data_IF_438545993463
#
_entry.id   IF_438545993463
#
_cell.length_a   1.000
_cell.length_b   1.000
_cell.length_c   1.000
_cell.angle_alpha   90.00
_cell.angle_beta   90.00
_cell.angle_gamma   90.00
#
_symmetry.space_group_name_H-M   'P 1'
#
loop_
_entity.id
_entity.type
_entity.pdbx_description
1 polymer ?
#
# COMPACT_ATOMS: atom_id res chain seq x y z
N UNK A 1 26.87 21.12 -64.73
CA UNK A 1 27.94 21.84 -63.89
C UNK A 1 27.18 22.01 -62.52
N UNK A 2 27.58 21.81 -61.67
CA UNK A 2 26.58 21.75 -60.53
C UNK A 2 26.80 23.29 -59.77
N UNK A 3 26.00 23.95 -58.76
CA UNK A 3 26.40 24.34 -57.69
C UNK A 3 25.31 24.17 -57.05
N UNK A 4 25.24 23.38 -55.56
CA UNK A 4 24.84 23.22 -54.28
C UNK A 4 26.29 23.99 -53.65
N UNK A 5 25.93 24.36 -52.54
CA UNK A 5 25.47 24.37 -51.26
C UNK A 5 24.72 25.69 -50.55
N UNK A 6 23.87 25.90 -49.97
CA UNK A 6 23.44 26.59 -49.10
C UNK A 6 23.11 25.82 -48.01
N UNK A 7 23.65 25.71 -46.63
CA UNK A 7 23.95 25.39 -45.37
C UNK A 7 23.01 26.02 -45.03
N UNK A 8 22.18 24.68 -43.61
CA UNK A 8 21.69 24.53 -42.37
C UNK A 8 21.24 26.39 -41.87
N UNK A 9 19.69 25.48 -41.32
CA UNK A 9 19.28 25.95 -39.92
C UNK A 9 17.61 25.93 -40.38
N UNK A 10 17.27 25.22 -40.04
CA UNK A 10 15.67 24.94 -39.52
C UNK A 10 15.61 23.29 -38.67
N UNK A 11 15.99 23.47 -37.81
CA UNK A 11 15.82 22.42 -36.98
C UNK A 11 16.50 22.78 -35.36
N UNK A 12 15.95 24.03 -35.06
CA UNK A 12 15.91 24.58 -33.40
C UNK A 12 14.85 25.05 -32.81
N UNK A 13 13.60 24.65 -33.18
CA UNK A 13 12.33 25.38 -32.29
C UNK A 13 11.62 23.68 -31.88
N UNK A 14 11.90 22.61 -32.03
CA UNK A 14 11.25 21.68 -31.21
C UNK A 14 11.88 22.34 -29.72
N UNK A 15 10.59 22.45 -28.70
CA UNK A 15 10.78 22.66 -27.36
C UNK A 15 10.72 20.94 -26.78
N UNK A 16 12.22 20.52 -26.29
CA UNK A 16 12.06 19.16 -25.93
C UNK A 16 11.38 19.68 -24.70
N UNK A 17 10.05 19.50 -24.56
CA UNK A 17 9.69 19.00 -23.07
C UNK A 17 10.41 18.06 -22.73
N UNK A 18 11.96 18.13 -22.25
CA UNK A 18 12.76 17.15 -21.34
C UNK A 18 11.78 17.92 -19.93
N UNK A 19 10.36 16.82 -19.68
CA UNK A 19 10.19 16.54 -18.10
C UNK A 19 11.38 16.24 -17.33
N UNK A 20 12.19 17.76 -17.31
CA UNK A 20 13.29 17.26 -16.20
C UNK A 20 12.25 16.78 -14.99
N UNK A 21 12.53 15.79 -14.46
CA UNK A 21 12.30 15.54 -12.88
C UNK A 21 12.37 16.58 -12.05
N UNK A 22 11.35 17.49 -11.65
CA UNK A 22 11.32 18.86 -10.70
C UNK A 22 11.21 17.95 -9.10
N UNK A 23 12.60 17.68 -8.31
CA UNK A 23 12.08 17.53 -7.28
C UNK A 23 11.57 18.40 -6.29
N UNK A 24 10.47 19.40 -6.44
CA UNK A 24 9.91 20.21 -5.92
C UNK A 24 8.12 19.94 -6.33
N UNK A 25 8.21 19.59 -7.21
CA UNK A 25 6.69 18.68 -7.78
C UNK A 25 6.53 17.47 -8.06
N UNK A 26 6.49 16.73 -7.65
CA UNK A 26 5.89 15.32 -8.03
C UNK A 26 4.92 15.05 -9.16
N UNK A 27 4.51 15.98 -9.74
CA UNK A 27 3.17 16.29 -10.40
C UNK A 27 3.02 15.52 -11.67
N UNK A 28 4.21 14.20 -11.60
CA UNK A 28 4.07 14.01 -13.05
C UNK A 28 4.35 12.02 -12.74
N UNK A 29 4.18 12.00 -11.29
CA UNK A 29 4.15 10.31 -11.50
C UNK A 29 3.31 8.95 -11.91
N UNK A 30 3.81 8.64 -12.76
CA UNK A 30 2.27 7.21 -13.14
C UNK A 30 2.47 6.52 -12.59
N UNK A 31 1.15 5.68 -11.85
CA UNK A 31 0.98 4.59 -10.61
C UNK A 31 0.35 3.61 -11.46
N UNK A 32 0.71 2.54 -11.85
CA UNK A 32 -0.21 1.01 -12.40
C UNK A 32 -0.95 0.93 -10.91
N UNK A 33 -2.13 0.96 -11.08
CA UNK A 33 -3.24 0.09 -10.30
C UNK A 33 -3.90 -1.42 -10.81
N UNK A 34 -3.57 -2.35 -10.08
CA UNK A 34 -4.10 -4.12 -10.60
C UNK A 34 -5.24 -4.05 -9.65
N UNK A 35 -6.17 -4.15 -10.15
CA UNK A 35 -7.43 -4.22 -9.61
C UNK A 35 -8.36 -5.91 -9.81
N UNK A 36 -8.61 -6.60 -9.11
CA UNK A 36 -9.50 -7.98 -8.99
C UNK A 36 -10.46 -7.35 -9.77
N UNK A 37 -11.33 -6.72 -9.20
CA UNK A 37 -12.55 -6.54 -9.96
C UNK A 37 -12.65 -4.65 -10.42
N UNK A 38 -13.14 -4.10 -11.06
CA UNK A 38 -13.88 -2.73 -11.90
C UNK A 38 -14.41 -2.32 -10.63
N UNK A 39 -15.21 -3.17 -10.01
CA UNK A 39 -15.83 -2.09 -8.94
C UNK A 39 -15.26 -1.45 -7.77
N UNK A 40 -13.72 -2.23 -7.18
CA UNK A 40 -13.01 -1.55 -6.47
C UNK A 40 -12.59 0.34 -7.08
N UNK A 41 -12.55 0.49 -8.38
CA UNK A 41 -12.63 1.39 -8.53
C UNK A 41 -13.54 2.95 -8.02
N UNK A 42 -14.58 2.07 -8.21
CA UNK A 42 -15.70 2.83 -7.42
C UNK A 42 -16.11 3.13 -5.53
N UNK A 43 -16.07 1.67 -4.90
CA UNK A 43 -15.89 1.27 -3.66
C UNK A 43 -14.53 1.84 -2.90
N UNK A 44 -13.74 2.08 -3.70
CA UNK A 44 -12.37 3.08 -2.95
C UNK A 44 -12.10 4.02 -3.50
N UNK A 45 -12.84 4.82 -4.54
CA UNK A 45 -12.46 6.12 -4.83
C UNK A 45 -12.00 7.17 -4.27
N UNK A 46 -12.39 7.55 -2.64
CA UNK A 46 -11.80 8.30 -1.99
C UNK A 46 -10.46 7.91 -1.92
N UNK A 47 -9.60 7.22 -1.61
CA UNK A 47 -8.31 7.20 -1.92
C UNK A 47 -7.80 7.41 -3.00
N UNK A 48 -8.60 6.65 -4.14
CA UNK A 48 -7.90 7.35 -5.24
C UNK A 48 -7.89 8.53 -5.86
N UNK A 49 -8.72 9.32 -5.72
CA UNK A 49 -9.27 10.63 -5.37
C UNK A 49 -8.04 11.36 -4.87
N UNK A 50 -7.96 10.88 -3.69
CA UNK A 50 -7.39 11.19 -2.55
C UNK A 50 -5.50 11.36 -3.41
N UNK A 51 -5.16 9.97 -4.15
CA UNK A 51 -3.77 10.21 -5.23
C UNK A 51 -4.03 11.65 -6.33
N UNK A 52 -5.08 11.59 -6.58
CA UNK A 52 -5.17 11.95 -8.27
C UNK A 52 -5.16 14.01 -7.65
N UNK A 53 -5.87 14.21 -6.50
CA UNK A 53 -5.75 15.29 -6.16
C UNK A 53 -4.29 15.95 -5.84
N UNK A 54 -3.47 14.67 -5.32
CA UNK A 54 -1.87 15.82 -5.90
C UNK A 54 -1.21 15.39 -7.05
N UNK A 55 -1.73 15.16 -7.92
CA UNK A 55 -1.45 15.04 -9.11
C UNK A 55 -0.74 13.43 -9.49
N UNK A 56 -0.82 12.49 -8.63
CA UNK A 56 -0.33 11.23 -9.24
C UNK A 56 -1.45 10.59 -10.49
N UNK A 57 -1.01 10.34 -11.57
CA UNK A 57 -1.35 9.63 -12.68
C UNK A 57 -2.17 8.20 -12.54
N UNK A 58 -2.95 7.90 -11.99
CA UNK A 58 -3.45 6.59 -12.32
C UNK A 58 -3.96 5.55 -13.68
N UNK A 59 -3.19 4.87 -14.17
CA UNK A 59 -3.48 3.77 -14.31
C UNK A 59 -4.12 2.25 -14.38
N UNK A 60 -5.46 2.43 -14.56
CA UNK A 60 -5.94 0.91 -13.82
C UNK A 60 -5.96 -0.22 -15.17
N UNK A 61 -5.59 -0.98 -14.21
CA UNK A 61 -5.97 -2.86 -14.95
C UNK A 61 -6.32 -3.76 -14.31
N UNK A 62 -7.21 -4.64 -14.97
CA UNK A 62 -7.91 -5.98 -14.29
C UNK A 62 -6.60 -6.56 -14.15
N UNK A 63 -6.39 -7.82 -13.20
CA UNK A 63 -5.23 -8.82 -12.69
C UNK A 63 -4.86 -9.42 -13.96
N UNK A 64 -5.76 -9.75 -15.05
CA UNK A 64 -5.82 -10.87 -15.68
C UNK A 64 -5.68 -10.19 -17.04
N UNK A 65 -5.77 -8.86 -17.39
CA UNK A 65 -5.27 -8.02 -18.81
C UNK A 65 -3.90 -8.50 -19.23
N UNK A 66 -3.96 -8.85 -20.19
CA UNK A 66 -2.78 -9.71 -20.77
C UNK A 66 -1.65 -8.56 -21.22
N UNK A 67 -2.30 -7.56 -21.58
CA UNK A 67 -1.41 -5.96 -22.05
C UNK A 67 -0.93 -5.36 -20.89
N UNK A 68 -1.01 -5.57 -19.43
CA UNK A 68 -0.21 -5.38 -18.33
C UNK A 68 1.76 -5.51 -18.45
N UNK A 69 2.50 -4.75 -18.64
CA UNK A 69 4.06 -4.88 -18.47
C UNK A 69 4.44 -3.47 -18.06
N UNK A 70 5.28 -3.96 -16.82
CA UNK A 70 5.79 -3.22 -15.84
C UNK A 70 7.14 -1.46 -16.48
N UNK A 71 7.66 -3.07 -17.80
CA UNK A 71 8.66 -2.56 -18.66
C UNK A 71 8.62 -3.17 -20.13
N UNK A 72 8.88 -1.77 -20.54
CA UNK A 72 9.11 -1.91 -22.17
C UNK A 72 10.54 -1.68 -23.05
N UNK A 73 10.92 -2.27 -23.54
CA UNK A 73 12.46 -2.07 -24.62
C UNK A 73 13.47 -1.50 -23.23
N UNK A 74 13.27 -2.00 -22.15
CA UNK A 74 14.28 -1.94 -20.83
C UNK A 74 14.19 -0.42 -20.13
N UNK A 75 12.68 -0.06 -20.42
CA UNK A 75 12.55 1.21 -19.47
C UNK A 75 11.05 1.35 -18.67
N UNK A 76 10.83 1.51 -17.41
CA UNK A 76 9.48 1.30 -16.90
C UNK A 76 9.17 2.25 -17.02
N UNK A 77 7.23 2.07 -17.49
CA UNK A 77 6.51 2.90 -17.72
C UNK A 77 5.68 3.62 -16.58
N UNK A 78 6.08 2.92 -15.02
CA UNK A 78 5.21 3.36 -13.64
C UNK A 78 6.42 3.83 -13.11
N UNK A 79 5.76 4.56 -12.00
CA UNK A 79 6.83 4.89 -10.88
C UNK A 79 6.33 4.65 -9.83
N UNK A 80 5.66 3.60 -9.38
CA UNK A 80 4.58 3.08 -8.59
C UNK A 80 3.89 1.59 -9.33
N UNK A 81 3.39 1.04 -7.96
CA UNK A 81 2.39 -0.47 -8.48
C UNK A 81 1.36 -0.39 -7.41
N UNK A 82 0.37 -0.56 -7.42
CA UNK A 82 -0.64 -0.38 -6.12
C UNK A 82 -1.34 -2.30 -6.75
N UNK A 83 -1.63 -2.80 -5.92
CA UNK A 83 -2.14 -3.94 -6.10
C UNK A 83 -3.00 -4.00 -4.92
N UNK A 84 -4.21 -4.11 -5.30
CA UNK A 84 -5.65 -4.17 -5.35
C UNK A 84 -6.36 -5.61 -5.42
N UNK A 85 -5.48 -6.62 -5.63
CA UNK A 85 -5.98 -7.79 -6.17
C UNK A 85 -5.34 -9.22 -5.18
N UNK A 86 -6.61 -9.53 -3.90
CA UNK A 86 -5.54 -10.07 -2.99
C UNK A 86 -6.07 -11.88 -3.60
N UNK A 87 -7.19 -11.97 -4.32
CA UNK A 87 -7.32 -13.15 -5.00
C UNK A 87 -6.70 -13.44 -6.38
N UNK A 88 -5.67 -13.02 -6.75
CA UNK A 88 -5.29 -12.96 -7.89
C UNK A 88 -4.09 -14.28 -8.10
N UNK A 89 -4.14 -15.23 -8.10
CA UNK A 89 -3.40 -16.58 -8.43
C UNK A 89 -1.84 -16.16 -9.56
N UNK A 90 -2.43 -15.37 -10.71
CA UNK A 90 -1.38 -15.05 -11.88
C UNK A 90 -1.86 -14.05 -12.44
N UNK A 91 -1.12 -13.10 -12.70
CA UNK A 91 -1.17 -11.60 -12.97
C UNK A 91 -1.39 -12.40 -14.91
N UNK A 92 -1.84 -11.25 -15.72
CA UNK A 92 -1.65 -11.25 -17.11
C UNK A 92 -0.15 -10.29 -17.26
N UNK A 93 0.01 -10.52 -18.81
CA UNK A 93 0.90 -10.33 -19.14
C UNK A 93 1.98 -10.49 -19.38
N UNK A 94 3.25 -9.64 -18.74
CA UNK A 94 4.34 -9.90 -18.66
C UNK A 94 4.64 -9.46 -17.19
N UNK A 95 3.48 -9.28 -15.97
CA UNK A 95 3.52 -9.34 -14.81
C UNK A 95 3.54 -10.73 -13.80
N UNK A 96 4.88 -10.99 -13.15
CA UNK A 96 4.91 -11.79 -12.49
C UNK A 96 5.75 -11.42 -11.40
N UNK A 97 5.79 -12.64 -10.19
CA UNK A 97 6.64 -12.27 -8.99
C UNK A 97 7.97 -11.83 -9.36
N UNK A 98 8.68 -12.09 -10.08
CA UNK A 98 10.22 -11.33 -10.48
C UNK A 98 10.09 -10.30 -11.05
N UNK A 99 8.76 -9.92 -11.83
CA UNK A 99 8.95 -8.38 -12.62
C UNK A 99 8.29 -7.68 -11.39
N UNK A 100 7.98 -8.17 -10.76
CA UNK A 100 7.64 -7.11 -9.50
C UNK A 100 8.49 -6.77 -8.09
N UNK A 101 9.56 -7.85 -8.16
CA UNK A 101 11.29 -7.64 -7.14
C UNK A 101 11.71 -6.57 -7.89
N UNK A 102 12.09 -6.98 -9.28
CA UNK A 102 13.03 -6.57 -10.14
C UNK A 102 12.56 -5.03 -10.11
N UNK A 103 11.33 -4.26 -9.81
CA UNK A 103 11.07 -3.01 -9.98
C UNK A 103 10.71 -2.59 -8.57
N UNK A 104 10.78 -3.18 -7.86
CA UNK A 104 11.38 -2.57 -6.32
C UNK A 104 12.64 -2.62 -6.53
N UNK A 105 13.34 -3.51 -6.76
CA UNK A 105 14.79 -3.45 -6.73
C UNK A 105 15.71 -2.37 -7.37
N UNK A 106 15.16 -1.82 -8.46
CA UNK A 106 15.21 -0.40 -9.67
C UNK A 106 14.59 0.73 -8.33
N UNK A 107 13.74 0.59 -7.50
CA UNK A 107 13.81 1.86 -6.87
C UNK A 107 12.21 2.66 -7.09
N UNK A 108 11.69 1.32 -6.99
CA UNK A 108 10.33 2.27 -7.60
C UNK A 108 9.35 1.52 -6.41
N UNK A 109 7.77 2.13 -6.07
CA UNK A 109 7.34 2.25 -4.65
C UNK A 109 6.28 1.24 -4.94
N UNK A 110 5.53 0.33 -4.06
CA UNK A 110 5.06 -0.74 -4.25
C UNK A 110 3.87 -0.49 -3.16
N UNK A 111 2.48 -0.71 -3.30
CA UNK A 111 1.27 -0.28 -2.39
C UNK A 111 0.62 -2.21 -2.07
N UNK A 112 0.92 -2.93 -1.47
CA UNK A 112 0.07 -4.24 -1.43
C UNK A 112 -0.96 -4.42 -0.65
N UNK A 113 -2.15 -4.70 -0.86
CA UNK A 113 -3.13 -4.80 0.18
C UNK A 113 -4.06 -6.06 -0.03
N UNK A 114 -4.02 -6.32 1.04
CA UNK A 114 -5.06 -8.53 0.91
C UNK A 114 -5.89 -8.34 1.83
N UNK A 115 -6.89 -9.19 2.03
CA UNK A 115 -7.71 -10.11 2.42
C UNK A 115 -7.60 -11.14 3.16
N UNK A 116 -8.42 -11.70 3.89
CA UNK A 116 -8.41 -13.47 4.17
C UNK A 116 -8.45 -14.48 2.88
N UNK A 117 -8.77 -13.94 1.82
CA UNK A 117 -8.59 -14.30 0.57
C UNK A 117 -7.20 -14.15 -0.22
N UNK A 118 -5.68 -13.92 0.45
CA UNK A 118 -4.92 -13.71 -0.01
C UNK A 118 -4.31 -14.86 -1.12
N UNK A 119 -4.37 -15.08 -2.00
CA UNK A 119 -3.73 -15.77 -3.43
C UNK A 119 -2.05 -16.04 -2.75
N UNK A 120 -1.62 -17.26 -2.89
CA UNK A 120 0.03 -17.98 -3.01
C UNK A 120 0.88 -17.05 -4.30
N UNK A 121 0.09 -16.35 -4.41
CA UNK A 121 1.42 -15.40 -5.17
C UNK A 121 1.23 -13.81 -4.22
N UNK A 122 0.12 -13.37 -3.76
CA UNK A 122 0.44 -12.26 -3.09
C UNK A 122 1.25 -12.25 -1.80
N UNK A 123 1.12 -13.48 -1.14
CA UNK A 123 1.55 -13.99 0.06
C UNK A 123 3.17 -13.60 -0.39
N UNK A 124 3.38 -14.72 -1.64
CA UNK A 124 4.96 -15.29 -1.67
C UNK A 124 5.29 -13.48 -1.82
N UNK A 125 4.80 -12.37 -2.66
CA UNK A 125 5.39 -11.14 -2.87
C UNK A 125 5.43 -10.68 -1.28
N UNK A 126 4.71 -10.77 -0.45
CA UNK A 126 4.81 -10.35 0.38
C UNK A 126 5.74 -10.60 1.40
N UNK A 127 6.12 -12.10 1.91
CA UNK A 127 6.99 -12.53 1.98
C UNK A 127 8.86 -12.44 1.78
N UNK A 128 8.62 -12.44 0.25
CA UNK A 128 10.11 -11.68 0.05
C UNK A 128 10.30 -10.28 0.32
N UNK A 129 9.27 -9.47 0.53
CA UNK A 129 9.14 -7.91 1.02
C UNK A 129 9.29 -8.24 2.32
N UNK A 130 9.32 -9.27 3.54
CA UNK A 130 9.63 -9.31 4.75
C UNK A 130 8.42 -9.58 5.68
N UNK A 131 7.56 -9.81 5.10
CA UNK A 131 5.93 -9.83 5.92
C UNK A 131 5.68 -10.96 5.79
N UNK A 132 5.24 -11.83 6.86
CA UNK A 132 4.65 -13.40 6.82
C UNK A 132 2.98 -13.14 6.86
N UNK A 133 1.75 -12.96 6.44
CA UNK A 133 0.73 -13.37 6.66
C UNK A 133 0.76 -14.62 7.49
N UNK A 134 -0.91 -14.86 7.98
CA UNK A 134 -1.01 -16.12 8.71
C UNK A 134 -1.08 -17.39 7.37
N UNK A 135 -0.62 -18.33 7.92
CA UNK A 135 -0.93 -19.45 6.93
C UNK A 135 -2.05 -20.21 6.62
N UNK A 136 -2.97 -19.95 7.81
CA UNK A 136 -4.82 -20.20 7.60
C UNK A 136 -4.83 -19.04 6.46
N UNK A 137 -5.80 -19.66 5.77
CA UNK A 137 -6.30 -18.97 4.47
C UNK A 137 -7.56 -18.78 4.83
N UNK A 138 -8.18 -19.42 6.13
CA UNK A 138 -9.39 -18.54 6.90
C UNK A 138 -9.34 -17.44 7.92
N UNK A 139 -7.81 -17.25 8.30
CA UNK A 139 -7.54 -16.82 9.27
C UNK A 139 -7.76 -14.82 9.26
N UNK A 140 -8.48 -14.53 10.11
CA UNK A 140 -8.88 -13.24 9.84
C UNK A 140 -8.53 -12.91 11.61
N UNK A 141 -7.72 -11.14 11.54
CA UNK A 141 -8.01 -10.97 12.93
C UNK A 141 -8.91 -10.22 13.60
N UNK A 142 -8.93 -11.27 15.33
CA UNK A 142 -10.28 -11.06 15.93
C UNK A 142 -9.88 -10.42 16.95
N UNK A 143 -10.50 -9.59 17.81
CA UNK A 143 -10.24 -9.20 19.49
C UNK A 143 -11.28 -8.85 19.97
N UNK A 144 -11.71 -9.00 21.05
CA UNK A 144 -13.03 -8.89 22.08
C UNK A 144 -13.06 -8.49 22.73
N UNK A 145 -11.99 -7.35 22.48
CA UNK A 145 -12.06 -6.04 23.61
C UNK A 145 -11.85 -4.57 22.88
N UNK A 146 -11.11 -4.67 21.46
CA UNK A 146 -10.42 -3.40 20.82
C UNK A 146 -11.34 -3.73 19.42
N UNK A 147 -12.57 -4.39 19.30
CA UNK A 147 -13.63 -4.54 18.25
C UNK A 147 -14.16 -2.83 18.06
N UNK A 148 -14.84 -2.63 16.59
CA UNK A 148 -15.38 -1.55 16.27
C UNK A 148 -16.96 -1.82 16.80
N UNK A 149 -17.51 -1.22 17.47
CA UNK A 149 -19.14 -1.43 17.97
C UNK A 149 -19.82 -1.40 16.43
N UNK A 150 -20.68 -2.20 16.17
CA UNK A 150 -21.08 -2.38 14.78
C UNK A 150 -22.39 -2.67 15.37
N UNK A 151 -23.74 -2.67 14.69
CA UNK A 151 -25.07 -2.95 15.03
C UNK A 151 -25.20 -4.53 14.15
N UNK A 152 -24.70 -4.57 13.25
CA UNK A 152 -24.38 -5.88 12.41
C UNK A 152 -23.65 -7.09 12.00
N UNK A 153 -22.42 -6.56 13.28
CA UNK A 153 -21.57 -7.85 12.88
C UNK A 153 -21.18 -8.17 14.64
N UNK A 154 -21.13 -9.36 15.05
CA UNK A 154 -20.81 -10.14 16.10
C UNK A 154 -19.52 -11.05 16.37
N UNK A 155 -19.12 -11.04 14.93
CA UNK A 155 -17.91 -12.33 15.55
C UNK A 155 -16.19 -11.37 15.69
N UNK A 156 -16.58 -9.93 16.05
CA UNK A 156 -15.18 -9.20 16.80
C UNK A 156 -14.16 -9.37 15.51
N UNK A 157 -14.41 -9.16 14.02
CA UNK A 157 -13.30 -9.00 13.09
C UNK A 157 -12.70 -8.32 12.49
N UNK A 158 -13.89 -6.95 13.06
CA UNK A 158 -13.91 -5.42 12.71
C UNK A 158 -12.94 -4.89 13.98
N UNK A 159 -11.60 -4.55 13.99
CA UNK A 159 -10.50 -4.25 14.62
C UNK A 159 -10.89 -3.01 14.67
N UNK A 160 -10.89 -1.98 15.95
CA UNK A 160 -10.70 -0.50 16.11
C UNK A 160 -9.44 -0.18 16.49
N UNK A 161 -8.20 -0.17 15.37
CA UNK A 161 -7.16 0.18 16.28
C UNK A 161 -6.13 1.19 16.31
N UNK A 162 -5.74 2.47 17.17
CA UNK A 162 -5.11 3.44 17.95
C UNK A 162 -3.73 2.93 18.12
N UNK A 163 -2.77 1.95 17.69
CA UNK A 163 -1.58 1.53 18.67
C UNK A 163 -0.87 1.70 16.58
N UNK A 164 -0.29 3.28 16.59
CA UNK A 164 0.30 3.73 15.75
C UNK A 164 1.60 4.14 15.89
N UNK A 165 2.51 3.94 15.00
CA UNK A 165 3.90 3.84 14.71
C UNK A 165 4.08 5.74 15.23
N UNK A 166 5.08 5.79 16.58
CA UNK A 166 5.35 7.19 17.02
C UNK A 166 6.42 7.77 16.22
N UNK A 167 6.14 8.12 14.63
CA UNK A 167 6.98 9.18 13.73
C UNK A 167 6.30 10.05 12.85
N UNK A 168 6.87 10.73 12.76
CA UNK A 168 5.74 12.34 12.37
C UNK A 168 6.43 12.31 10.96
N UNK A 169 7.32 11.44 10.83
CA UNK A 169 7.89 11.41 8.79
C UNK A 169 7.02 10.54 7.98
N UNK A 170 6.77 9.80 9.05
CA UNK A 170 5.58 8.79 8.52
C UNK A 170 4.34 9.01 8.31
N UNK A 171 3.44 9.40 9.41
CA UNK A 171 2.06 9.91 10.27
C UNK A 171 1.95 11.38 9.69
N UNK A 172 3.00 12.08 9.51
CA UNK A 172 2.88 13.89 9.48
C UNK A 172 2.72 13.93 10.97
N UNK A 173 2.75 15.41 11.09
CA UNK A 173 2.65 15.87 12.69
C UNK A 173 1.14 16.27 13.09
N UNK A 174 0.44 16.00 12.00
CA UNK A 174 -1.18 15.97 12.52
C UNK A 174 -1.81 14.59 13.29
N UNK A 175 -1.88 14.30 14.41
CA UNK A 175 -2.20 13.14 15.31
C UNK A 175 -3.56 12.35 14.38
N UNK A 176 -3.60 11.73 14.50
CA UNK A 176 -5.13 10.51 14.14
C UNK A 176 -5.54 10.42 15.37
N UNK A 177 -6.63 11.50 15.46
CA UNK A 177 -7.71 11.33 17.01
C UNK A 177 -8.50 10.13 16.58
N UNK A 178 -8.71 9.53 15.74
CA UNK A 178 -10.04 8.37 15.75
C UNK A 178 -9.36 7.10 15.08
N UNK A 179 -9.76 6.06 15.88
CA UNK A 179 -9.53 4.78 15.66
C UNK A 179 -9.46 4.38 13.94
N UNK A 180 -8.68 3.35 13.66
CA UNK A 180 -8.66 2.74 12.26
C UNK A 180 -8.72 1.85 12.30
N UNK A 181 -10.42 1.45 11.61
CA UNK A 181 -10.74 0.41 11.15
C UNK A 181 -10.34 -0.89 10.27
N UNK A 182 -10.03 -1.91 10.58
CA UNK A 182 -9.60 -2.77 9.88
C UNK A 182 -10.31 -4.06 10.06
N UNK A 183 -10.51 -4.78 8.98
CA UNK A 183 -10.79 -5.97 8.58
C UNK A 183 -10.78 -6.55 7.90
N UNK A 184 -9.58 -8.46 8.27
CA UNK A 184 -8.97 -8.70 6.96
C UNK A 184 -7.58 -9.60 8.25
N UNK A 185 -6.89 -9.94 7.01
CA UNK A 185 -5.85 -10.90 7.79
C UNK A 185 -4.74 -10.09 8.51
N UNK A 186 -4.15 -10.73 9.35
CA UNK A 186 -2.97 -10.44 10.42
C UNK A 186 -1.57 -11.05 9.35
N UNK A 187 -0.29 -10.11 9.77
CA UNK A 187 0.69 -10.79 9.69
C UNK A 187 1.93 -10.57 10.95
N UNK A 188 2.97 -11.11 10.70
CA UNK A 188 4.15 -10.76 11.39
C UNK A 188 5.48 -10.63 10.81
N UNK A 189 6.34 -9.97 11.24
CA UNK A 189 7.74 -9.12 10.72
C UNK A 189 8.25 -10.35 11.05
N UNK A 190 9.37 -10.52 10.09
CA UNK A 190 10.40 -10.94 10.11
C UNK A 190 11.34 -10.59 10.93
N UNK A 191 11.91 -11.09 12.40
CA UNK A 191 12.79 -10.34 13.30
C UNK A 191 14.10 -10.54 12.53
N UNK A 192 14.87 -10.61 11.23
CA UNK A 192 15.93 -10.72 10.82
C UNK A 192 16.26 -9.31 9.86
N UNK A 193 14.71 -9.23 9.61
CA UNK A 193 14.92 -7.60 9.12
C UNK A 193 14.54 -6.71 9.47
N UNK A 194 15.95 -5.74 9.30
CA UNK A 194 15.30 -4.41 9.96
C UNK A 194 15.18 -3.82 9.03
N UNK A 195 14.63 -3.50 8.09
CA UNK A 195 14.35 -2.48 7.10
C UNK A 195 12.55 -2.64 7.47
N UNK A 196 11.79 -3.42 7.54
CA UNK A 196 10.13 -3.56 7.58
C UNK A 196 10.10 -2.69 9.36
N UNK A 197 8.59 -2.23 9.22
CA UNK A 197 8.69 -1.47 10.46
C UNK A 197 7.12 -1.54 10.83
N UNK A 198 6.36 -1.95 11.49
CA UNK A 198 4.72 -2.16 11.97
C UNK A 198 4.71 -0.37 12.24
N UNK A 199 3.69 -0.34 11.11
CA UNK A 199 2.80 1.50 11.63
C UNK A 199 1.42 1.45 12.09
N UNK A 200 0.80 0.06 11.56
CA UNK A 200 -0.35 -0.14 12.48
C UNK A 200 -0.51 -1.51 13.18
N UNK A 201 -0.28 -1.59 14.60
CA UNK A 201 0.13 -3.13 15.52
C UNK A 201 -1.66 -3.64 16.00
N UNK A 202 -1.68 -4.26 16.26
CA UNK A 202 -3.00 -5.02 16.79
C UNK A 202 -2.82 -5.15 18.32
N UNK A 203 -3.79 -5.04 19.02
CA UNK A 203 -4.27 -5.20 20.41
C UNK A 203 -3.22 -5.89 20.91
N UNK A 204 -2.88 -6.02 22.03
CA UNK A 204 -2.15 -7.14 22.55
C UNK A 204 -3.23 -8.05 23.67
N UNK A 205 -4.96 -8.12 22.87
CA UNK A 205 -5.36 -9.25 23.22
C UNK A 205 -6.48 -9.77 21.86
N UNK A 206 -5.61 -9.07 20.64
CA UNK A 206 -6.09 -9.85 19.51
C UNK A 206 -5.19 -11.43 19.09
N UNK A 207 -5.92 -11.87 18.32
CA UNK A 207 -5.96 -12.94 17.71
C UNK A 207 -6.01 -13.09 16.19
N UNK A 208 -5.12 -14.23 15.56
CA UNK A 208 -5.30 -14.80 14.41
C UNK A 208 -6.00 -16.12 14.26
N UNK A 209 -7.27 -15.95 13.55
CA UNK A 209 -7.97 -17.12 13.36
C UNK A 209 -9.20 -17.42 12.66
N UNK A 210 -9.34 -18.37 12.36
CA UNK A 210 -11.06 -18.41 11.91
C UNK A 210 -11.81 -18.18 12.75
N UNK A 211 -12.71 -17.67 12.13
CA UNK A 211 -13.66 -16.80 13.16
C UNK A 211 -15.54 -17.86 13.33
N UNK A 212 -14.85 -19.01 12.29
CA UNK A 212 -16.07 -19.80 12.40
C UNK A 212 -15.85 -20.92 12.62
N UNK A 213 -14.20 -21.33 13.09
CA UNK A 213 -14.21 -23.08 13.87
C UNK A 213 -13.63 -22.40 15.24
N UNK A 214 -13.76 -23.98 15.85
CA UNK A 214 -13.46 -23.80 16.93
C UNK A 214 -12.13 -23.79 16.98
N UNK A 215 -11.11 -23.10 18.19
CA UNK A 215 -9.73 -23.06 18.39
C UNK A 215 -9.60 -24.70 18.92
N UNK A 216 -8.83 -25.71 18.75
CA UNK A 216 -8.14 -26.69 19.35
C UNK A 216 -7.33 -26.58 19.62
N UNK A 217 -6.41 -25.86 19.46
CA UNK A 217 -5.13 -25.14 19.54
C UNK A 217 -4.99 -23.76 19.78
N UNK A 218 -3.84 -23.26 20.64
CA UNK A 218 -3.34 -21.50 20.49
C UNK A 218 -3.06 -21.24 18.81
N UNK A 219 -3.47 -20.21 18.52
CA UNK A 219 -3.12 -19.43 17.14
C UNK A 219 -1.71 -19.15 17.45
N UNK A 220 -1.36 -19.30 16.33
CA UNK A 220 0.37 -19.26 15.91
C UNK A 220 0.61 -17.46 16.10
N UNK A 221 -0.58 -16.59 15.56
CA UNK A 221 -0.23 -15.02 15.81
C UNK A 221 -1.28 -14.63 16.60
N UNK A 222 -0.48 -13.70 18.07
CA UNK A 222 -1.23 -13.25 19.09
C UNK A 222 -0.60 -12.00 19.32
N UNK A 223 -1.23 -11.07 20.07
CA UNK A 223 -1.03 -10.09 20.58
C UNK A 223 -0.35 -8.73 20.04
N UNK A 224 0.70 -8.70 20.34
CA UNK A 224 1.82 -7.76 19.75
C UNK A 224 2.36 -8.22 18.49
N UNK A 225 2.23 -8.93 18.46
CA UNK A 225 3.33 -10.03 16.94
C UNK A 225 2.44 -9.54 15.98
N UNK A 226 1.08 -9.44 16.20
CA UNK A 226 0.45 -9.11 14.92
C UNK A 226 0.66 -7.88 14.46
N UNK A 227 1.08 -7.54 13.55
CA UNK A 227 1.00 -6.24 12.90
C UNK A 227 -0.34 -6.19 11.78
N UNK A 228 -1.11 -5.15 11.26
CA UNK A 228 -1.99 -4.77 10.63
C UNK A 228 -1.42 -4.61 9.34
N UNK A 229 -0.86 -3.08 9.39
CA UNK A 229 -0.34 -2.40 8.45
C UNK A 229 1.45 -2.56 8.64
N UNK A 230 2.17 -2.67 8.06
CA UNK A 230 3.55 -2.86 7.47
C UNK A 230 4.29 -1.85 6.50
N UNK A 231 5.58 -1.46 6.67
CA UNK A 231 6.18 -0.65 5.76
C UNK A 231 7.58 -0.99 5.64
N UNK A 232 8.36 -1.21 4.42
CA UNK A 232 9.57 -1.53 4.22
C UNK A 232 10.22 -0.23 3.55
N UNK A 233 11.52 0.26 3.91
CA UNK A 233 11.79 1.00 3.31
C UNK A 233 13.31 0.38 2.67
N UNK A 234 13.67 0.08 1.53
CA UNK A 234 14.24 -1.07 0.61
C UNK A 234 15.71 -0.24 0.98
N UNK A 235 16.95 -1.19 0.65
CA UNK A 235 18.52 -0.39 0.44
C UNK A 235 18.47 0.86 -0.25
N UNK A 236 17.67 0.92 -1.71
CA UNK A 236 17.91 1.51 -2.91
C UNK A 236 16.79 2.88 -2.62
N UNK A 237 16.03 3.02 -1.37
CA UNK A 237 14.93 3.65 -1.03
C UNK A 237 13.49 3.61 -1.98
N UNK A 238 13.47 2.30 -2.10
CA UNK A 238 11.90 2.18 -2.35
C UNK A 238 11.15 1.56 -1.13
N UNK A 239 9.94 2.18 -1.53
CA UNK A 239 9.21 1.93 -0.53
C UNK A 239 7.94 1.72 -0.40
N UNK A 240 7.54 0.51 0.35
CA UNK A 240 6.55 -0.79 0.39
C UNK A 240 5.75 -0.68 1.88
N UNK A 241 4.68 -0.20 1.11
CA UNK A 241 3.37 -0.67 2.08
C UNK A 241 2.44 -2.04 2.03
N UNK A 242 2.06 -2.94 3.05
CA UNK A 242 1.92 -4.11 2.81
C UNK A 242 0.68 -3.56 3.97
N UNK A 243 -0.53 -4.33 3.77
CA UNK A 243 -1.53 -4.16 4.48
C UNK A 243 -2.78 -5.25 4.28
N UNK A 244 -2.84 -6.13 5.29
CA UNK A 244 -4.00 -7.38 5.19
C UNK A 244 -5.65 -7.01 5.32
N UNK A 245 -5.52 -5.97 4.85
CA UNK A 245 -7.12 -5.46 4.87
C UNK A 245 -6.93 -4.01 3.26
N UNK A 246 -7.93 -4.86 2.19
CA UNK A 246 -8.39 -3.84 1.44
C UNK A 246 -9.65 -3.40 1.75
N UNK A 247 -10.51 -3.53 2.64
CA UNK A 247 -11.95 -3.01 2.93
C UNK A 247 -11.06 -1.75 3.78
N UNK A 248 -10.07 -1.77 4.57
CA UNK A 248 -9.67 -0.02 5.45
C UNK A 248 -9.35 0.90 4.08
N UNK A 249 -9.35 0.64 3.03
CA UNK A 249 -9.22 1.86 1.49
C UNK A 249 -10.51 1.77 1.38
N UNK A 250 -11.44 1.22 1.72
CA UNK A 250 -12.79 1.39 1.15
C UNK A 250 -13.75 2.49 1.82
N UNK A 251 -14.57 3.43 0.85
CA UNK A 251 -15.70 4.32 1.15
C UNK A 251 -16.40 3.60 2.41
N UNK A 252 -16.97 3.02 2.84
CA UNK A 252 -17.59 2.27 3.66
C UNK A 252 -17.03 2.81 4.98
N UNK A 253 -16.27 3.08 5.58
CA UNK A 253 -15.67 3.55 7.06
C UNK A 253 -15.50 4.50 6.85
N UNK A 254 -17.02 5.22 7.69
CA UNK A 254 -17.12 6.53 7.72
C UNK A 254 -16.85 7.18 8.57
N UNK A 255 -17.77 6.17 10.08
CA UNK A 255 -17.63 6.32 11.58
C UNK A 255 -17.00 5.38 12.50
N UNK A 256 -16.27 5.80 13.53
CA UNK A 256 -15.82 4.44 14.31
C UNK A 256 -16.24 4.99 15.94
N UNK A 257 -16.50 3.96 16.48
CA UNK A 257 -16.47 3.73 18.44
C UNK A 257 -15.87 2.77 18.22
N UNK A 258 -14.68 2.89 19.15
CA UNK A 258 -13.62 1.74 19.81
C UNK A 258 -14.81 0.91 20.84
N UNK A 259 -14.87 -0.91 21.21
CA UNK A 259 -15.66 -1.38 22.27
C UNK A 259 -14.97 -0.79 23.93
N UNK A 260 -16.14 -0.50 24.85
CA UNK A 260 -15.30 -0.40 26.06
C UNK A 260 -15.29 1.73 25.96
N UNK A 261 -14.85 1.98 24.64
CA UNK A 261 -14.81 3.81 24.88
C UNK A 261 -16.29 4.36 24.81
N UNK A 262 -16.20 5.18 25.63
CA UNK A 262 -17.44 6.42 25.38
C UNK A 262 -17.16 7.58 23.80
N UNK A 263 -16.01 7.19 23.61
CA UNK A 263 -15.72 8.45 22.66
C UNK A 263 -16.32 7.84 21.14
N UNK A 264 -17.22 8.48 20.36
CA UNK A 264 -17.90 8.09 19.07
C UNK A 264 -17.56 9.13 18.42
N UNK A 265 -16.72 8.91 17.05
CA UNK A 265 -15.76 9.63 16.18
C UNK A 265 -16.96 9.73 14.94
N UNK A 266 -17.69 10.88 14.65
CA UNK A 266 -18.19 10.95 13.07
C UNK A 266 -17.42 10.33 12.04
N UNK A 267 -16.18 10.63 12.27
CA UNK A 267 -15.21 10.02 10.95
C UNK A 267 -13.85 9.36 11.88
N UNK A 268 -13.63 7.99 10.72
CA UNK A 268 -12.80 7.01 11.20
C UNK A 268 -11.42 7.64 10.97
N UNK A 269 -10.32 7.11 11.56
CA UNK A 269 -8.86 7.30 10.80
C UNK A 269 -8.67 6.93 9.68
N UNK A 270 -9.15 6.13 8.97
CA UNK A 270 -8.88 5.41 8.03
C UNK A 270 -8.98 6.45 6.92
N UNK A 271 -8.96 7.84 6.47
CA UNK A 271 -9.02 8.29 5.42
C UNK A 271 -7.66 8.73 5.56
N UNK A 272 -7.05 9.41 6.59
CA UNK A 272 -6.47 10.34 7.15
C UNK A 272 -4.99 9.52 7.32
N UNK A 273 -5.08 8.24 7.86
CA UNK A 273 -4.14 7.13 7.82
C UNK A 273 -3.50 6.89 6.34
N UNK A 274 -4.30 6.29 5.72
CA UNK A 274 -4.29 6.17 4.52
C UNK A 274 -3.42 7.04 3.32
N UNK A 275 -4.23 8.42 3.78
CA UNK A 275 -3.44 9.39 2.87
C UNK A 275 -2.36 10.05 3.53
N UNK A 276 -2.01 9.92 4.93
CA UNK A 276 -0.64 10.17 5.46
C UNK A 276 0.68 9.09 5.12
N UNK A 277 0.28 8.04 4.91
CA UNK A 277 1.06 7.11 4.97
C UNK A 277 1.35 7.41 3.33
N UNK A 278 0.31 7.08 2.40
CA UNK A 278 0.32 6.99 0.93
C UNK A 278 1.43 8.18 0.28
N UNK A 279 1.38 9.23 1.51
CA UNK A 279 2.31 10.47 0.83
C UNK A 279 3.88 9.77 1.36
N UNK A 280 4.05 9.21 2.28
CA UNK A 280 5.53 8.33 2.79
C UNK A 280 5.69 7.54 1.86
N UNK A 281 4.87 6.43 1.28
CA UNK A 281 5.09 5.84 0.48
C UNK A 281 5.31 6.01 -0.97
N UNK A 282 5.04 7.61 -1.51
CA UNK A 282 5.35 8.04 -2.69
C UNK A 282 6.34 9.32 -2.73
N UNK A 283 6.83 9.13 -1.86
CA UNK A 283 8.27 10.15 -1.81
C UNK A 283 7.72 11.81 -1.81
N UNK A 284 6.90 12.26 -1.30
CA UNK A 284 6.12 13.12 -1.42
C UNK A 284 6.41 13.65 0.12
N UNK A 285 6.75 12.96 1.45
CA UNK A 285 7.31 13.39 2.52
C UNK A 285 8.85 12.17 3.08
N UNK A 286 9.48 13.03 3.40
CA UNK A 286 10.20 12.14 4.76
C UNK A 286 11.85 11.52 3.48
N UNK A 287 12.22 12.75 2.68
CA UNK A 287 13.13 12.45 1.50
C UNK A 287 14.34 13.15 1.84
N UNK A 288 15.37 12.94 2.20
CA UNK A 288 16.80 13.83 1.65
C UNK A 288 17.70 13.50 0.89
N UNK A 289 18.30 14.96 0.29
CA UNK A 289 19.09 14.80 -0.47
C UNK A 289 20.32 15.08 -0.47
N UNK A 290 21.37 14.31 -0.27
CA UNK A 290 22.95 15.00 0.02
C UNK A 290 23.21 16.17 -0.90
N UNK A 291 23.54 17.29 -0.81
CA UNK A 291 24.12 18.29 -1.18
C UNK A 291 25.76 18.12 -2.00
N UNK A 292 26.30 19.15 -2.98
CA UNK A 292 27.29 18.88 -3.42
C UNK A 292 28.52 19.09 -1.85
N UNK A 293 29.95 18.26 -1.81
CA UNK A 293 30.49 18.28 -0.69
C UNK A 293 32.02 19.70 -1.67
N UNK A 294 31.80 20.28 -1.19
CA UNK A 294 33.05 21.13 -1.20
C UNK A 294 33.89 20.47 0.01
N UNK A 295 35.56 20.06 -0.64
CA UNK A 295 36.86 19.90 -0.23
C UNK A 295 37.75 20.83 0.08
#
# INVERSE_FOLDING_TARGET
>A
MANLPMFLTLISLLPFLCYSFSPENPTDRRILVVLDDIGLKSSHSIFFKSLQTRGLELDFKLADDPKISLQRYGQYLYDGLILFSPTTERFGGSLDLGAILDFVDSGHDLIITTDASASGLIRSIATDCGVDFDEDPSAMVIDHTSYAVSDTEGDHTLIASDDFIQSDVILGSTTIEAPVLYKGIGHSLNSANSLVLKVLSASPSAYSADPNSKLSSPPLLTGLAISLVSVVQARNNARIMISGSLEMFSNRYSGAQKAGSSNRYEKSGNEQFVTELSKWIFHERGHLKVGDFTT
#
